data_IF_168045669307
#
_entry.id   IF_168045669307
#
_cell.length_a   1.000
_cell.length_b   1.000
_cell.length_c   1.000
_cell.angle_alpha   90.00
_cell.angle_beta   90.00
_cell.angle_gamma   90.00
#
_symmetry.space_group_name_H-M   'P 1'
#
loop_
_entity.id
_entity.type
_entity.pdbx_description
1 polymer ?
#
# COMPACT_ATOMS: atom_id res chain seq x y z
N UNK A 1 27.64 3.73 -15.40
CA UNK A 1 27.44 3.70 -14.27
C UNK A 1 27.10 2.49 -12.81
N UNK A 2 28.02 3.22 -11.96
CA UNK A 2 27.88 2.38 -10.72
C UNK A 2 26.23 2.28 -10.01
N UNK A 3 25.95 0.40 -10.41
CA UNK A 3 24.90 0.19 -9.15
C UNK A 3 24.91 0.81 -7.49
N UNK A 4 24.37 1.55 -7.66
CA UNK A 4 24.12 1.90 -6.24
C UNK A 4 23.97 0.75 -5.66
N UNK A 5 24.96 0.72 -4.31
CA UNK A 5 24.83 -1.14 -3.34
C UNK A 5 23.81 -0.58 -3.09
N UNK A 6 22.96 -1.78 -3.35
CA UNK A 6 21.43 -1.72 -2.59
C UNK A 6 21.54 -2.46 -0.81
N UNK A 7 21.80 -1.26 -0.10
CA UNK A 7 21.39 -1.77 1.50
C UNK A 7 20.31 -2.17 1.77
N UNK A 8 20.52 -3.70 2.28
CA UNK A 8 19.76 -4.53 2.57
C UNK A 8 18.40 -4.12 3.52
N UNK A 9 17.87 -3.96 3.54
CA UNK A 9 16.39 -3.58 4.18
C UNK A 9 16.87 -3.61 5.64
N UNK A 10 16.58 -2.73 6.26
CA UNK A 10 16.12 -2.70 7.74
C UNK A 10 14.61 -2.34 8.01
N UNK A 11 14.33 -2.86 9.26
CA UNK A 11 13.32 -2.44 10.09
C UNK A 11 12.94 -0.89 10.32
N UNK A 12 11.48 -0.16 10.33
CA UNK A 12 11.58 1.14 11.09
C UNK A 12 11.64 0.90 12.29
N UNK A 13 12.20 1.64 13.06
CA UNK A 13 12.18 1.88 14.33
C UNK A 13 10.63 1.41 15.04
N UNK A 14 11.23 0.04 15.62
CA UNK A 14 9.55 -0.61 16.23
C UNK A 14 9.60 -0.27 18.15
N UNK A 15 10.39 0.67 18.34
CA UNK A 15 10.71 0.58 20.05
C UNK A 15 11.33 -0.13 20.85
N UNK A 16 11.59 -1.13 20.81
CA UNK A 16 12.35 -2.33 21.11
C UNK A 16 13.70 -3.04 20.03
N UNK A 17 14.82 -2.65 20.47
CA UNK A 17 16.18 -3.19 19.93
C UNK A 17 16.12 -4.51 19.68
N UNK A 18 15.72 -5.59 20.50
CA UNK A 18 15.94 -7.39 20.23
C UNK A 18 14.69 -7.18 19.06
N UNK A 19 13.71 -6.72 18.85
CA UNK A 19 12.26 -7.00 18.23
C UNK A 19 13.13 -6.50 16.97
N UNK A 20 13.05 -5.28 16.98
CA UNK A 20 14.05 -5.04 15.86
C UNK A 20 14.95 -5.56 15.20
N UNK A 21 15.77 -5.73 16.10
CA UNK A 21 16.66 -7.41 15.51
C UNK A 21 16.25 -8.23 14.73
N UNK A 22 15.57 -9.11 15.46
CA UNK A 22 14.39 -9.76 15.23
C UNK A 22 13.57 -10.22 13.82
N UNK A 23 13.21 -8.71 13.65
CA UNK A 23 12.45 -8.65 12.60
C UNK A 23 13.08 -8.01 11.02
N UNK A 24 14.01 -7.25 11.70
CA UNK A 24 15.55 -7.00 10.34
C UNK A 24 16.20 -8.38 10.07
N UNK A 25 16.60 -9.36 10.51
CA UNK A 25 16.67 -10.45 10.13
C UNK A 25 15.79 -11.51 9.24
N UNK A 26 14.54 -11.31 9.70
CA UNK A 26 13.55 -12.35 8.95
C UNK A 26 13.35 -11.31 7.89
N UNK A 27 13.06 -9.85 7.71
CA UNK A 27 13.14 -8.91 6.51
C UNK A 27 14.43 -9.02 5.47
N UNK A 28 15.51 -9.79 5.95
CA UNK A 28 16.44 -10.02 5.34
C UNK A 28 16.74 -10.81 4.20
N UNK A 29 16.18 -11.96 5.53
CA UNK A 29 16.02 -13.39 4.85
C UNK A 29 14.76 -13.69 3.74
N UNK A 30 13.66 -12.75 4.13
CA UNK A 30 12.60 -12.36 2.69
C UNK A 30 13.17 -11.85 1.85
N UNK A 31 13.77 -10.95 1.78
CA UNK A 31 14.46 -9.77 0.69
C UNK A 31 15.50 -11.17 -0.15
N UNK A 32 16.11 -12.21 0.67
CA UNK A 32 17.04 -12.81 0.27
C UNK A 32 16.36 -14.01 -0.49
N UNK A 33 15.62 -14.77 -0.10
CA UNK A 33 14.29 -15.21 -0.93
C UNK A 33 13.63 -14.68 -1.94
N UNK A 34 12.98 -13.52 -1.47
CA UNK A 34 12.47 -12.81 -2.90
C UNK A 34 13.71 -12.98 -4.39
N UNK A 35 14.72 -12.24 -3.99
CA UNK A 35 15.73 -12.08 -4.98
C UNK A 35 16.13 -13.45 -5.59
N UNK A 36 16.23 -14.57 -4.77
CA UNK A 36 16.90 -15.79 -5.55
C UNK A 36 15.56 -16.31 -6.24
N UNK A 37 13.81 -16.20 -5.88
CA UNK A 37 13.13 -16.44 -6.47
C UNK A 37 12.89 -15.58 -8.25
N UNK A 38 12.92 -13.94 -7.86
CA UNK A 38 13.34 -13.65 -9.08
C UNK A 38 14.19 -13.45 -9.87
N UNK A 39 15.38 -14.62 -10.13
CA UNK A 39 16.62 -14.53 -10.61
C UNK A 39 16.47 -16.12 -10.93
N UNK A 40 15.65 -16.70 -10.89
CA UNK A 40 15.35 -18.28 -11.26
C UNK A 40 15.10 -18.13 -12.44
N UNK A 41 15.32 -18.47 -13.83
CA UNK A 41 14.99 -18.50 -15.20
C UNK A 41 16.12 -17.39 -16.16
N UNK A 42 15.32 -17.62 -17.49
CA UNK A 42 15.92 -16.88 -18.30
C UNK A 42 16.44 -15.04 -17.95
N UNK A 43 17.65 -14.91 -18.54
CA UNK A 43 18.31 -13.62 -18.02
C UNK A 43 16.78 -12.47 -18.68
N UNK A 44 16.81 -12.77 -20.02
CA UNK A 44 15.72 -11.40 -20.55
C UNK A 44 14.47 -11.54 -19.68
N UNK A 45 13.72 -12.56 -18.68
CA UNK A 45 12.61 -12.31 -17.92
C UNK A 45 13.04 -11.92 -16.90
N UNK A 46 13.82 -12.13 -15.98
CA UNK A 46 14.54 -11.92 -14.53
C UNK A 46 15.03 -10.50 -14.48
N UNK A 47 16.13 -9.74 -15.37
CA UNK A 47 15.95 -8.72 -15.67
C UNK A 47 14.79 -7.69 -15.24
N UNK A 48 13.53 -8.19 -16.19
CA UNK A 48 12.49 -7.18 -16.36
C UNK A 48 11.78 -7.47 -14.79
N UNK A 49 11.39 -8.56 -14.26
CA UNK A 49 10.77 -9.09 -13.00
C UNK A 49 11.17 -8.52 -12.15
N UNK A 50 12.64 -8.51 -12.08
CA UNK A 50 12.96 -7.56 -10.71
C UNK A 50 13.87 -6.42 -10.80
N UNK A 51 13.00 -5.51 -11.63
CA UNK A 51 12.93 -4.38 -12.52
C UNK A 51 12.78 -3.44 -11.09
N UNK A 52 11.58 -3.48 -10.63
CA UNK A 52 10.70 -2.72 -9.08
C UNK A 52 11.11 -3.09 -8.17
N UNK A 53 11.31 -4.58 -7.93
CA UNK A 53 12.03 -5.14 -6.77
C UNK A 53 13.60 -4.32 -6.17
N UNK A 54 14.11 -3.98 -7.46
CA UNK A 54 15.47 -3.77 -7.28
C UNK A 54 15.71 -2.37 -7.25
N UNK A 55 14.29 -1.41 -7.43
CA UNK A 55 14.13 -0.42 -7.60
C UNK A 55 13.97 0.27 -5.89
N UNK A 56 14.28 -0.70 -4.84
CA UNK A 56 14.07 -0.60 -3.67
C UNK A 56 12.13 -0.32 -2.95
N UNK A 57 12.42 0.09 -1.62
CA UNK A 57 10.79 0.19 -0.97
C UNK A 57 10.99 -0.07 0.16
N UNK A 58 10.01 0.07 1.06
CA UNK A 58 10.08 0.04 2.49
C UNK A 58 9.40 -1.12 3.07
N UNK A 59 9.31 -2.28 2.43
CA UNK A 59 8.48 -3.65 2.55
C UNK A 59 7.72 -3.50 3.67
N UNK A 60 6.73 -2.77 3.46
CA UNK A 60 6.36 -2.61 5.05
C UNK A 60 5.18 -3.81 5.33
N UNK A 61 4.81 -3.85 4.06
CA UNK A 61 4.19 -5.70 3.60
C UNK A 61 4.84 -6.74 4.88
N UNK A 62 5.48 -7.02 4.13
CA UNK A 62 6.66 -7.99 4.89
C UNK A 62 6.84 -7.47 6.17
N UNK A 63 7.25 -6.52 6.66
CA UNK A 63 7.82 -6.25 8.10
C UNK A 63 6.02 -6.33 8.62
N UNK A 64 5.32 -6.18 8.35
CA UNK A 64 3.76 -6.02 8.90
C UNK A 64 3.51 -7.87 9.32
N UNK A 65 3.76 -8.75 8.23
CA UNK A 65 3.89 -10.16 8.24
C UNK A 65 4.53 -10.78 9.13
N UNK A 66 5.77 -10.19 8.96
CA UNK A 66 6.82 -10.85 10.48
C UNK A 66 6.64 -9.94 12.00
N UNK A 67 6.20 -9.23 11.93
CA UNK A 67 5.52 -8.56 13.10
C UNK A 67 4.12 -9.65 13.79
N UNK A 68 3.07 -9.78 12.40
CA UNK A 68 2.34 -10.71 12.63
C UNK A 68 2.61 -11.67 13.62
N UNK A 69 3.47 -12.47 12.86
CA UNK A 69 3.92 -14.07 13.42
C UNK A 69 4.45 -13.70 14.85
N UNK A 70 5.14 -12.80 15.33
CA UNK A 70 5.57 -13.26 16.40
C UNK A 70 4.56 -13.49 17.49
N UNK A 71 3.32 -13.51 17.26
CA UNK A 71 2.16 -13.65 18.26
C UNK A 71 1.78 -15.44 18.21
N UNK A 72 2.89 -15.78 17.29
CA UNK A 72 2.69 -17.53 17.20
C UNK A 72 3.67 -18.11 17.72
N UNK A 73 3.45 -19.38 17.78
CA UNK A 73 4.37 -20.88 18.44
C UNK A 73 5.84 -20.39 17.64
N UNK A 74 5.57 -20.10 16.35
CA UNK A 74 6.59 -20.12 15.22
C UNK A 74 7.30 -19.04 14.28
N UNK A 75 7.42 -17.99 15.17
CA UNK A 75 7.59 -16.93 14.34
C UNK A 75 8.76 -16.31 13.14
N UNK A 76 9.40 -17.62 12.96
CA UNK A 76 10.14 -17.49 11.73
C UNK A 76 10.24 -18.83 11.47
N UNK A 77 8.82 -19.59 11.29
CA UNK A 77 8.94 -20.55 10.16
C UNK A 77 9.30 -20.02 9.13
N UNK A 78 9.42 -21.31 7.86
CA UNK A 78 9.66 -20.69 6.65
C UNK A 78 8.30 -20.31 5.84
N UNK A 79 6.78 -20.97 6.37
CA UNK A 79 5.90 -20.51 5.87
C UNK A 79 5.84 -19.17 6.15
N UNK A 80 5.86 -18.43 7.63
CA UNK A 80 5.57 -17.14 7.43
C UNK A 80 6.47 -16.55 6.41
N UNK A 81 7.56 -16.36 5.92
CA UNK A 81 8.64 -15.63 5.31
C UNK A 81 7.87 -15.74 4.01
N UNK A 82 7.73 -17.06 3.50
CA UNK A 82 7.30 -17.71 2.27
C UNK A 82 5.58 -16.51 1.97
N UNK A 83 4.73 -17.00 3.13
CA UNK A 83 3.37 -16.18 2.73
C UNK A 83 3.89 -14.37 2.37
N UNK A 84 5.19 -13.97 3.29
CA UNK A 84 5.59 -12.33 3.40
C UNK A 84 5.90 -11.80 2.12
N UNK A 85 6.74 -13.07 1.58
CA UNK A 85 7.13 -13.05 0.10
C UNK A 85 5.76 -13.05 -0.99
N UNK A 86 4.96 -13.48 -1.15
CA UNK A 86 3.82 -13.92 -1.79
C UNK A 86 3.07 -12.41 -1.54
N UNK A 87 3.30 -12.03 -0.53
CA UNK A 87 2.12 -10.47 -0.56
C UNK A 87 2.79 -9.09 -0.95
N UNK A 88 4.38 -9.10 -0.77
CA UNK A 88 5.25 -8.57 -1.48
C UNK A 88 5.23 -8.73 -3.17
N UNK A 89 5.42 -9.72 -3.52
CA UNK A 89 5.52 -10.75 -5.43
C UNK A 89 3.84 -9.46 -5.79
N UNK A 90 3.31 -10.09 -4.91
CA UNK A 90 1.88 -9.76 -5.53
C UNK A 90 1.46 -8.17 -5.98
N UNK A 91 1.96 -7.22 -4.54
CA UNK A 91 2.15 -5.91 -4.63
C UNK A 91 2.76 -5.21 -5.60
N UNK A 92 4.23 -6.20 -6.40
CA UNK A 92 5.05 -5.75 -6.94
C UNK A 92 4.81 -5.89 -8.37
N UNK A 93 3.63 -7.07 -8.46
CA UNK A 93 3.11 -7.47 -9.71
C UNK A 93 1.91 -6.35 -10.05
N UNK A 94 1.45 -5.97 -9.09
CA UNK A 94 -0.22 -4.82 -9.25
C UNK A 94 0.86 -3.47 -9.72
N UNK A 95 1.90 -3.28 -9.00
CA UNK A 95 2.90 -2.12 -9.45
C UNK A 95 3.41 -2.21 -11.31
N UNK A 96 3.21 -3.63 -11.35
CA UNK A 96 4.01 -3.34 -13.05
C UNK A 96 2.41 -2.79 -13.82
N UNK A 97 1.28 -3.39 -13.43
CA UNK A 97 -0.34 -3.12 -14.03
C UNK A 97 -0.83 -1.68 -13.69
N UNK A 98 -0.37 -1.27 -12.55
CA UNK A 98 -0.99 -0.01 -12.71
C UNK A 98 -0.24 1.20 -13.50
N UNK A 99 1.30 1.14 -13.35
CA UNK A 99 2.42 1.69 -14.32
C UNK A 99 1.71 1.55 -15.58
N UNK A 100 1.07 0.73 -16.41
CA UNK A 100 0.55 0.92 -17.43
C UNK A 100 -0.84 1.63 -17.78
N UNK A 101 -1.68 1.33 -16.58
CA UNK A 101 -2.93 1.79 -16.60
C UNK A 101 -3.00 3.34 -16.64
N UNK A 102 -1.74 3.73 -15.70
CA UNK A 102 -1.79 5.02 -14.93
C UNK A 102 -0.87 5.76 -16.46
N UNK A 103 -0.17 5.26 -17.00
CA UNK A 103 0.29 5.53 -17.99
C UNK A 103 2.02 6.27 -17.32
N UNK A 104 2.36 5.73 -16.05
CA UNK A 104 3.32 6.19 -15.30
C UNK A 104 4.48 5.81 -16.81
N UNK A 105 5.80 7.18 -16.08
CA UNK A 105 6.22 6.94 -16.53
C UNK A 105 7.92 6.61 -15.40
N UNK A 106 7.50 7.33 -14.19
CA UNK A 106 8.67 6.81 -13.34
C UNK A 106 7.74 5.82 -11.99
N UNK A 107 8.38 4.91 -11.30
CA UNK A 107 8.27 4.09 -10.34
C UNK A 107 9.45 4.43 -8.94
N UNK A 108 9.13 4.16 -8.09
CA UNK A 108 10.11 4.05 -7.11
C UNK A 108 11.24 5.21 -7.15
N UNK A 109 11.12 6.00 -7.90
CA UNK A 109 12.50 7.12 -8.65
C UNK A 109 13.06 6.71 -10.09
N UNK A 110 12.64 5.41 -10.21
CA UNK A 110 13.39 4.61 -11.38
C UNK A 110 12.35 5.11 -12.74
N UNK A 111 12.62 4.36 -13.47
CA UNK A 111 11.91 4.57 -15.58
C UNK A 111 11.18 3.44 -14.99
N UNK A 112 9.56 3.67 -15.11
CA UNK A 112 8.67 2.50 -14.80
C UNK A 112 8.77 1.31 -16.07
N UNK A 113 8.05 0.17 -15.84
CA UNK A 113 8.73 -0.55 -16.79
C UNK A 113 7.93 -0.54 -18.26
N UNK A 114 6.93 0.00 -18.31
CA UNK A 114 5.71 0.44 -19.62
C UNK A 114 6.80 1.49 -20.28
N UNK A 115 7.27 2.56 -19.54
CA UNK A 115 7.92 3.28 -20.18
C UNK A 115 9.42 2.73 -20.95
N UNK A 116 10.28 1.90 -20.34
CA UNK A 116 11.16 1.64 -20.28
C UNK A 116 11.17 0.17 -21.57
N UNK A 117 10.35 -0.82 -21.47
CA UNK A 117 10.00 -1.85 -22.43
C UNK A 117 8.97 -2.02 -23.36
N UNK A 118 7.79 -0.73 -22.99
CA UNK A 118 6.50 -1.13 -23.53
C UNK A 118 5.47 -1.58 -22.42
N UNK A 119 4.35 -1.34 -23.00
CA UNK A 119 3.14 -2.03 -22.10
C UNK A 119 2.71 -3.56 -22.42
N UNK A 120 3.34 -4.08 -23.61
CA UNK A 120 3.13 -5.85 -23.46
C UNK A 120 3.94 -6.20 -21.91
N UNK A 121 5.37 -6.02 -22.55
CA UNK A 121 6.01 -6.52 -21.41
C UNK A 121 5.98 -5.72 -20.07
N UNK A 122 5.40 -4.79 -19.74
CA UNK A 122 5.14 -4.87 -18.55
C UNK A 122 4.18 -5.64 -17.92
N UNK A 123 2.83 -5.93 -18.96
CA UNK A 123 1.80 -6.71 -18.21
C UNK A 123 2.31 -8.10 -18.38
N UNK A 124 3.02 -8.58 -19.10
CA UNK A 124 3.62 -9.76 -19.05
C UNK A 124 4.53 -10.75 -17.82
N UNK A 125 5.36 -8.93 -17.67
CA UNK A 125 6.33 -8.89 -16.08
C UNK A 125 5.60 -9.26 -14.81
N UNK A 126 4.50 -8.66 -14.46
CA UNK A 126 3.47 -8.51 -13.55
C UNK A 126 2.87 -10.23 -13.58
N UNK A 127 2.04 -10.62 -14.68
CA UNK A 127 1.84 -12.06 -14.78
C UNK A 127 2.81 -13.00 -14.41
N UNK A 128 4.03 -12.59 -14.26
CA UNK A 128 4.93 -13.57 -14.35
C UNK A 128 5.54 -13.60 -12.74
N UNK A 129 5.31 -12.30 -12.13
CA UNK A 129 5.44 -12.28 -10.75
C UNK A 129 4.28 -12.73 -9.85
N UNK A 130 3.18 -12.75 -10.74
CA UNK A 130 1.50 -13.66 -10.09
C UNK A 130 2.16 -15.11 -10.14
N UNK A 131 2.50 -15.61 -11.75
CA UNK A 131 2.80 -17.17 -11.19
C UNK A 131 3.72 -17.48 -10.35
N UNK A 132 5.18 -16.83 -9.78
CA UNK A 132 5.55 -17.01 -9.18
C UNK A 132 5.25 -17.04 -7.69
N UNK A 133 4.12 -15.72 -7.55
CA UNK A 133 3.58 -16.18 -6.14
C UNK A 133 2.72 -17.22 -6.24
N UNK A 134 2.06 -18.03 -6.94
CA UNK A 134 0.68 -18.63 -7.06
C UNK A 134 1.49 -20.25 -6.72
N UNK A 135 3.14 -20.28 -7.08
CA UNK A 135 3.92 -21.29 -7.55
C UNK A 135 4.17 -21.30 -5.70
N UNK A 136 5.27 -20.39 -4.91
CA UNK A 136 5.02 -20.58 -3.58
C UNK A 136 3.76 -20.85 -2.73
N UNK A 137 2.70 -20.08 -3.10
CA UNK A 137 1.29 -20.41 -2.59
C UNK A 137 1.10 -22.06 -2.27
N UNK A 138 1.30 -22.89 -3.55
CA UNK A 138 0.95 -24.06 -3.72
C UNK A 138 1.66 -24.79 -2.74
N UNK A 139 2.65 -24.53 -2.16
CA UNK A 139 3.40 -25.24 -0.85
C UNK A 139 3.19 -24.70 0.69
N UNK A 140 2.20 -23.69 1.00
CA UNK A 140 1.56 -22.95 1.93
C UNK A 140 0.03 -23.61 2.18
N UNK A 141 -0.58 -24.66 1.26
CA UNK A 141 -1.85 -25.66 1.70
C UNK A 141 -3.00 -24.48 1.72
N UNK A 142 -4.36 -25.13 1.43
CA UNK A 142 -5.43 -24.83 0.48
C UNK A 142 -6.30 -23.74 1.59
N UNK A 143 -5.72 -23.75 2.89
CA UNK A 143 -6.33 -22.69 3.18
C UNK A 143 -6.21 -21.23 2.98
N UNK A 144 -4.48 -20.86 2.68
CA UNK A 144 -3.67 -20.03 2.54
C UNK A 144 -4.00 -19.31 0.74
N UNK A 145 -4.03 -20.70 -0.11
CA UNK A 145 -4.43 -20.25 -1.24
C UNK A 145 -6.00 -19.63 -1.54
N UNK A 146 -6.93 -20.38 -0.91
CA UNK A 146 -8.40 -19.53 -0.65
C UNK A 146 -8.37 -18.39 -0.27
N UNK A 147 -7.90 -18.25 0.70
CA UNK A 147 -7.58 -16.44 1.44
C UNK A 147 -6.59 -15.37 0.30
N UNK A 148 -5.58 -16.32 -0.34
CA UNK A 148 -5.19 -15.53 -1.21
C UNK A 148 -6.16 -14.82 -2.31
N UNK A 149 -6.94 -15.89 -3.00
CA UNK A 149 -8.06 -16.20 -3.99
C UNK A 149 -9.01 -15.18 -3.65
N UNK A 150 -9.49 -15.09 -2.86
CA UNK A 150 -10.18 -14.09 -1.86
C UNK A 150 -9.69 -12.59 -2.47
N UNK A 151 -8.48 -12.40 -1.51
CA UNK A 151 -7.54 -10.76 -0.99
C UNK A 151 -7.61 -10.63 -2.52
N UNK A 152 -6.91 -11.37 -3.60
CA UNK A 152 -6.95 -10.97 -4.59
C UNK A 152 -8.01 -10.22 -5.86
N UNK A 153 -8.88 -11.35 -5.10
CA UNK A 153 -10.61 -10.82 -6.08
C UNK A 153 -10.74 -9.27 -5.57
N UNK A 154 -10.64 -9.18 -4.55
CA UNK A 154 -10.83 -8.00 -3.74
C UNK A 154 -10.04 -7.00 -4.02
N UNK A 155 -8.79 -7.31 -4.15
CA UNK A 155 -7.76 -6.03 -4.84
C UNK A 155 -7.97 -5.44 -6.19
N UNK A 156 -8.42 -6.64 -7.18
CA UNK A 156 -8.78 -6.13 -8.44
C UNK A 156 -10.48 -5.38 -8.75
N UNK A 157 -11.10 -6.09 -7.58
CA UNK A 157 -12.67 -5.45 -7.91
C UNK A 157 -12.11 -3.71 -7.14
N UNK A 158 -11.17 -3.60 -6.07
CA UNK A 158 -11.39 -1.96 -6.00
C UNK A 158 -10.62 -1.31 -7.14
N UNK A 159 -9.60 -2.04 -7.72
CA UNK A 159 -8.86 -1.45 -8.83
C UNK A 159 -10.21 -1.17 -10.23
N UNK A 160 -11.12 -1.85 -10.23
CA UNK A 160 -11.91 -1.74 -11.62
C UNK A 160 -12.88 -0.75 -11.01
N UNK A 161 -12.93 -1.10 -9.53
CA UNK A 161 -14.17 0.71 -9.30
C UNK A 161 -13.69 1.62 -8.99
N UNK A 162 -12.31 2.07 -8.76
CA UNK A 162 -11.79 3.23 -8.99
C UNK A 162 -11.64 3.57 -10.93
N UNK A 163 -11.69 2.56 -11.46
CA UNK A 163 -11.42 2.96 -13.03
C UNK A 163 -12.79 3.29 -13.51
N UNK A 164 -13.71 2.58 -12.79
CA UNK A 164 -15.14 2.64 -13.45
C UNK A 164 -15.51 3.88 -12.52
N UNK A 165 -15.09 5.07 -11.51
CA UNK A 165 -15.47 5.60 -11.04
C UNK A 165 -16.87 5.23 -10.51
N UNK A 166 -17.62 6.43 -9.45
CA UNK A 166 -19.01 6.17 -8.58
C UNK A 166 -19.60 6.09 -9.81
N UNK A 167 -21.15 5.17 -9.55
CA UNK A 167 -22.14 4.98 -10.41
C UNK A 167 -23.11 6.40 -9.97
N UNK A 168 -23.88 6.92 -10.85
CA UNK A 168 -24.78 8.09 -11.07
C UNK A 168 -25.41 7.67 -9.35
N UNK A 169 -25.76 9.18 -8.28
CA UNK A 169 -26.14 9.08 -7.34
C UNK A 169 -25.39 7.92 -6.26
N UNK A 170 -24.29 7.41 -6.64
CA UNK A 170 -23.30 6.82 -5.37
C UNK A 170 -23.03 7.97 -4.39
N UNK A 171 -22.50 8.20 -3.53
CA UNK A 171 -21.85 8.88 -2.68
C UNK A 171 -20.42 8.94 -2.48
N UNK A 172 -19.67 9.95 -3.60
CA UNK A 172 -18.40 10.00 -3.62
C UNK A 172 -17.32 9.58 -3.02
N UNK A 173 -17.59 10.08 -1.93
CA UNK A 173 -16.67 9.39 -0.82
C UNK A 173 -17.25 7.83 -0.17
N UNK A 174 -18.11 7.86 0.06
CA UNK A 174 -18.49 6.15 0.42
C UNK A 174 -17.88 5.48 -0.72
N UNK A 175 -17.71 5.61 -2.01
CA UNK A 175 -17.00 5.24 -3.48
C UNK A 175 -15.70 5.06 -2.97
N UNK A 176 -15.24 6.11 -2.76
CA UNK A 176 -13.54 6.70 -2.87
C UNK A 176 -12.63 5.67 -1.18
N UNK A 177 -13.95 5.42 0.07
CA UNK A 177 -13.55 4.34 1.01
C UNK A 177 -13.66 2.98 0.76
N UNK A 178 -14.36 2.88 -0.32
CA UNK A 178 -14.34 1.06 -0.69
C UNK A 178 -13.28 0.92 -1.84
N UNK A 179 -13.24 1.68 -2.25
CA UNK A 179 -11.30 1.56 -3.45
C UNK A 179 -10.13 1.35 -2.73
N UNK A 180 -10.19 2.49 -1.42
CA UNK A 180 -8.78 2.13 -0.99
C UNK A 180 -8.68 0.83 0.34
N UNK A 181 -9.90 0.54 0.62
CA UNK A 181 -9.86 -0.64 1.60
C UNK A 181 -9.97 -1.95 0.63
N UNK A 182 -10.27 -1.46 -0.45
CA UNK A 182 -10.35 -2.99 -1.79
C UNK A 182 -8.95 -2.90 -2.21
N UNK A 183 -8.62 -2.10 -2.69
CA UNK A 183 -7.06 -1.95 -3.17
C UNK A 183 -5.97 -1.39 -2.45
N UNK A 184 -5.71 -0.68 -1.66
CA UNK A 184 -5.12 -1.01 -0.12
C UNK A 184 -4.94 -1.78 0.70
N UNK A 185 -5.96 -1.42 1.64
CA UNK A 185 -6.44 -2.07 2.43
C UNK A 185 -6.37 -3.72 3.01
N UNK A 186 -6.48 -4.44 1.83
CA UNK A 186 -7.07 -5.76 1.76
C UNK A 186 -5.49 -6.65 1.56
N UNK A 187 -4.73 -5.91 0.79
CA UNK A 187 -3.26 -6.72 0.66
C UNK A 187 -2.76 -6.58 1.79
N UNK A 188 -2.41 -5.61 3.03
CA UNK A 188 -1.98 -5.01 4.06
C UNK A 188 -2.64 -5.83 4.75
N UNK A 189 -4.45 -6.33 4.93
CA UNK A 189 -4.93 -7.34 5.89
C UNK A 189 -4.42 -8.22 5.60
N UNK A 190 -3.96 -8.97 4.50
CA UNK A 190 -3.48 -10.02 4.23
C UNK A 190 -2.77 -10.32 4.63
N UNK A 191 -1.70 -9.56 4.68
CA UNK A 191 0.04 -9.93 5.23
C UNK A 191 -0.31 -10.27 7.15
N UNK A 192 -0.89 -9.36 7.58
CA UNK A 192 -1.20 -9.61 9.00
C UNK A 192 -1.73 -10.57 8.85
N UNK A 193 -2.69 -11.39 8.15
CA UNK A 193 -3.35 -12.19 8.55
C UNK A 193 -2.69 -13.45 8.01
N UNK A 194 -1.99 -13.67 7.09
CA UNK A 194 -0.79 -15.14 6.56
C UNK A 194 0.11 -15.09 7.45
N UNK A 195 0.97 -13.86 8.00
CA UNK A 195 1.84 -13.85 9.07
C UNK A 195 1.45 -14.50 10.63
N UNK A 196 0.62 -14.40 10.92
CA UNK A 196 -0.23 -14.88 12.09
C UNK A 196 -0.56 -16.18 11.93
N UNK A 197 -0.98 -16.47 10.75
CA UNK A 197 -1.85 -17.81 10.61
C UNK A 197 -0.54 -19.25 10.47
N UNK A 198 0.24 -18.59 9.44
CA UNK A 198 1.79 -18.96 9.56
C UNK A 198 2.53 -19.50 10.91
N UNK A 199 2.61 -18.51 11.65
CA UNK A 199 3.50 -18.75 12.68
C UNK A 199 2.46 -19.50 13.99
N UNK A 200 1.30 -19.96 13.74
CA UNK A 200 0.46 -20.45 14.75
C UNK A 200 -0.03 -19.68 15.82
N UNK A 201 -0.83 -18.87 15.76
CA UNK A 201 -1.31 -17.34 16.07
C UNK A 201 -2.79 -18.50 16.57
N UNK A 202 -3.10 -17.76 17.52
CA UNK A 202 -4.85 -17.97 17.78
C UNK A 202 -5.46 -17.28 16.76
N UNK A 203 -6.48 -17.87 16.72
CA UNK A 203 -7.65 -17.39 15.50
C UNK A 203 -8.23 -15.69 15.59
N UNK A 204 -8.34 -15.40 17.13
CA UNK A 204 -8.70 -14.34 17.29
C UNK A 204 -7.87 -12.91 17.03
N UNK A 205 -6.86 -13.85 17.50
CA UNK A 205 -5.69 -12.78 17.12
C UNK A 205 -5.14 -12.44 15.70
N UNK A 206 -5.44 -13.64 14.93
CA UNK A 206 -5.42 -13.71 13.23
C UNK A 206 -6.28 -12.75 13.28
N UNK A 207 -7.51 -12.88 13.26
CA UNK A 207 -8.60 -12.01 12.78
C UNK A 207 -8.40 -10.53 12.94
N UNK A 208 -7.92 -10.13 14.65
CA UNK A 208 -7.82 -8.78 14.78
C UNK A 208 -6.24 -8.35 14.43
N UNK A 209 -5.30 -9.09 14.11
CA UNK A 209 -4.23 -8.72 13.13
C UNK A 209 -4.86 -8.19 11.82
N UNK A 210 -5.52 -9.10 11.34
CA UNK A 210 -6.22 -8.96 9.71
C UNK A 210 -7.09 -7.27 9.33
N UNK A 211 -7.74 -7.08 10.65
CA UNK A 211 -8.53 -6.23 10.34
C UNK A 211 -7.66 -4.76 10.93
N UNK A 212 -6.75 -4.66 12.02
CA UNK A 212 -5.84 -4.12 12.09
C UNK A 212 -4.79 -3.67 10.71
N UNK A 213 -4.68 -4.40 9.96
CA UNK A 213 -4.40 -4.01 8.79
C UNK A 213 -4.94 -3.40 7.80
N UNK A 214 -6.55 -3.85 7.81
CA UNK A 214 -6.84 -3.09 6.86
C UNK A 214 -7.36 -1.65 7.02
N UNK A 215 -7.68 -1.16 8.45
CA UNK A 215 -7.53 0.15 8.78
C UNK A 215 -6.13 1.08 8.09
N UNK A 216 -4.47 0.12 9.06
CA UNK A 216 -3.66 0.85 8.63
C UNK A 216 -3.58 1.45 7.04
N UNK A 217 -4.24 0.37 6.17
CA UNK A 217 -4.08 0.51 5.03
C UNK A 217 -5.20 1.73 4.47
N UNK A 218 -6.39 1.75 5.25
CA UNK A 218 -7.21 3.04 4.83
C UNK A 218 -6.32 4.29 5.12
N UNK A 219 -5.76 4.06 6.80
CA UNK A 219 -5.17 6.00 6.91
C UNK A 219 -3.79 5.66 6.58
N UNK A 220 -2.68 4.63 5.69
CA UNK A 220 -2.06 5.43 4.71
C UNK A 220 -2.04 5.77 3.31
N UNK A 221 -3.37 5.36 2.97
CA UNK A 221 -3.94 5.99 1.39
C UNK A 221 -4.28 7.67 1.86
N UNK A 222 -5.04 7.87 2.98
CA UNK A 222 -5.70 8.98 3.01
C UNK A 222 -4.69 9.97 3.51
N UNK A 223 -3.37 9.42 4.33
CA UNK A 223 -2.44 10.13 4.68
C UNK A 223 -1.36 10.77 3.35
N UNK A 224 -1.47 9.85 2.25
CA UNK A 224 -0.52 9.74 1.09
C UNK A 224 -1.42 10.97 0.30
N UNK A 225 -2.76 11.09 0.23
CA UNK A 225 -3.73 11.92 -0.63
C UNK A 225 -3.27 13.10 0.16
N UNK A 226 -3.64 13.48 1.21
CA UNK A 226 -3.24 14.99 2.18
C UNK A 226 -1.87 15.15 1.60
N UNK A 227 -0.92 14.54 1.18
CA UNK A 227 0.78 14.55 1.07
C UNK A 227 0.20 15.40 0.00
N UNK A 228 -0.08 14.20 -1.47
CA UNK A 228 0.27 14.82 -2.63
C UNK A 228 -0.29 16.71 -2.56
N UNK A 229 -1.39 17.00 -1.63
CA UNK A 229 -2.26 18.33 -1.72
C UNK A 229 -0.83 18.73 -0.82
N UNK A 230 -0.44 19.03 0.14
CA UNK A 230 0.00 19.89 1.24
C UNK A 230 1.76 20.12 1.63
N UNK A 231 2.12 18.46 1.18
CA UNK A 231 3.49 18.20 1.08
C UNK A 231 4.28 19.64 0.61
N UNK A 232 5.52 20.02 1.27
CA UNK A 232 6.34 20.79 0.27
C UNK A 232 7.13 19.85 -0.94
N UNK A 233 7.23 20.50 -2.18
CA UNK A 233 8.08 19.83 -3.09
C UNK A 233 9.30 19.44 -2.96
N UNK A 234 10.03 20.40 -2.46
CA UNK A 234 11.37 20.11 -2.38
C UNK A 234 11.79 18.71 -1.22
N UNK A 235 10.70 18.77 -0.12
CA UNK A 235 10.68 17.73 1.17
C UNK A 235 10.21 16.13 0.58
N UNK A 236 8.41 16.24 -0.56
CA UNK A 236 8.39 15.16 -0.95
C UNK A 236 8.89 14.97 -1.85
N UNK A 237 9.57 15.36 -2.86
CA UNK A 237 9.70 15.15 -4.16
C UNK A 237 9.07 14.78 -5.29
N UNK A 238 7.44 14.86 -4.99
CA UNK A 238 6.49 15.23 -5.84
C UNK A 238 5.57 16.56 -6.62
N UNK A 239 5.12 16.62 -7.35
CA UNK A 239 4.48 17.50 -8.15
C UNK A 239 2.84 17.99 -7.01
N UNK A 240 2.86 18.74 -6.46
CA UNK A 240 1.46 18.85 -5.49
C UNK A 240 0.24 18.74 -7.16
N UNK A 241 -0.81 17.74 -6.55
CA UNK A 241 -1.52 17.65 -7.59
C UNK A 241 -1.42 16.70 -8.68
N UNK A 242 -0.85 16.09 -8.37
CA UNK A 242 -0.65 14.71 -9.53
C UNK A 242 -1.97 14.05 -9.47
N UNK A 243 -2.63 13.51 -8.64
CA UNK A 243 -3.90 13.33 -8.57
C UNK A 243 -5.21 14.16 -9.28
N UNK A 244 -4.97 15.20 -9.35
CA UNK A 244 -6.09 16.17 -9.92
C UNK A 244 -5.78 15.95 -11.38
N UNK A 245 -4.46 16.17 -11.86
CA UNK A 245 -4.22 15.95 -13.28
C UNK A 245 -4.58 14.66 -13.92
N UNK A 246 -4.48 13.49 -13.52
CA UNK A 246 -5.31 12.47 -14.06
C UNK A 246 -6.63 12.02 -13.13
N UNK A 247 -7.06 13.22 -12.80
CA UNK A 247 -8.92 12.80 -12.74
C UNK A 247 -9.33 11.76 -11.44
N UNK A 248 -8.74 11.67 -10.75
CA UNK A 248 -8.80 11.02 -9.00
C UNK A 248 -9.31 12.09 -8.46
N UNK A 249 -9.88 11.88 -7.54
CA UNK A 249 -10.11 12.91 -6.88
C UNK A 249 -10.64 12.33 -5.29
N UNK A 250 -9.38 12.31 -4.84
CA UNK A 250 -9.04 11.99 -3.25
C UNK A 250 -9.77 12.33 -2.16
N UNK A 251 -9.82 11.81 -0.69
CA UNK A 251 -10.50 12.38 0.10
C UNK A 251 -10.95 13.79 0.32
N UNK A 252 -9.50 14.30 0.56
CA UNK A 252 -9.44 15.79 0.71
C UNK A 252 -10.56 16.77 -0.28
N UNK A 253 -10.52 16.43 -1.32
CA UNK A 253 -10.87 16.79 -2.54
C UNK A 253 -12.47 16.84 -2.86
N UNK A 254 -12.86 15.44 -2.37
CA UNK A 254 -14.18 14.85 -1.92
C UNK A 254 -14.83 16.21 -1.01
N UNK A 255 -14.11 16.48 0.10
CA UNK A 255 -14.51 16.95 1.44
C UNK A 255 -14.99 18.38 0.93
N UNK A 256 -13.53 18.89 0.14
CA UNK A 256 -13.51 20.29 -0.24
C UNK A 256 -15.04 20.32 -1.23
N UNK A 257 -14.84 19.57 -2.48
CA UNK A 257 -16.39 19.88 -2.95
C UNK A 257 -17.53 19.64 -2.52
N UNK A 258 -17.75 19.30 -1.39
CA UNK A 258 -19.25 18.92 -0.79
C UNK A 258 -19.28 20.62 0.15
N UNK A 259 -18.49 21.35 0.22
CA UNK A 259 -19.04 22.51 0.96
C UNK A 259 -19.84 23.19 0.33
N UNK A 260 -20.60 24.15 0.66
CA UNK A 260 -22.04 24.78 0.24
C UNK A 260 -21.90 25.95 -0.10
N UNK A 261 -20.50 26.43 -0.01
CA UNK A 261 -19.64 27.81 -0.33
C UNK A 261 -19.15 28.33 -1.80
N UNK A 262 -18.51 29.08 -1.90
CA UNK A 262 -18.13 29.86 -3.06
C UNK A 262 -16.93 28.77 -3.56
N UNK A 263 -16.51 28.40 -2.38
CA UNK A 263 -15.02 27.24 -2.40
C UNK A 263 -15.39 25.86 -3.09
N UNK A 264 -16.56 25.54 -2.54
CA UNK A 264 -16.90 24.19 -3.16
C UNK A 264 -17.56 24.19 -4.22
N UNK A 265 -18.48 25.20 -4.52
CA UNK A 265 -19.03 25.56 -5.73
C UNK A 265 -18.37 25.76 -7.02
N UNK A 266 -16.92 26.46 -6.48
CA UNK A 266 -16.00 26.70 -8.21
C UNK A 266 -15.23 25.30 -8.17
N UNK A 267 -14.68 24.23 -6.77
CA UNK A 267 -14.23 23.19 -7.40
C UNK A 267 -15.17 22.57 -7.88
N UNK A 268 -16.64 22.00 -7.91
CA UNK A 268 -17.51 21.10 -8.68
C UNK A 268 -17.70 22.06 -9.84
N UNK A 269 -17.25 23.04 -10.51
CA UNK A 269 -17.33 23.47 -11.47
C UNK A 269 -15.89 23.14 -12.50
N UNK A 270 -14.48 23.52 -11.80
CA UNK A 270 -13.38 22.91 -12.33
C UNK A 270 -13.03 21.41 -12.54
N UNK A 271 -13.48 20.72 -11.57
CA UNK A 271 -13.01 19.02 -11.24
C UNK A 271 -14.25 18.42 -11.77
N UNK A 272 -14.37 18.49 -13.02
CA UNK A 272 -15.20 17.50 -13.49
C UNK A 272 -14.59 16.22 -14.52
N UNK A 273 -13.04 16.20 -14.43
CA UNK A 273 -12.09 15.06 -15.30
C UNK A 273 -10.61 15.75 -14.76
N UNK A 274 -10.14 14.66 -15.48
CA UNK A 274 -8.50 15.12 -15.50
C UNK A 274 -7.98 16.43 -15.77
N UNK A 275 -7.41 17.16 -14.66
CA UNK A 275 -7.19 18.84 -15.24
C UNK A 275 -5.43 18.96 -15.48
N UNK A 276 -5.62 19.18 -16.83
CA UNK A 276 -4.43 19.51 -17.48
C UNK A 276 -3.73 20.26 -17.51
N UNK A 277 -3.80 21.63 -17.37
CA UNK A 277 -3.39 23.14 -17.18
C UNK A 277 -3.18 23.55 -15.88
N UNK A 278 -1.32 23.71 -15.73
CA UNK A 278 -1.32 24.19 -14.55
C UNK A 278 -1.91 24.84 -14.35
N UNK A 279 -2.16 26.13 -14.54
CA UNK A 279 -3.03 27.36 -14.40
C UNK A 279 -4.09 26.80 -13.09
N UNK A 280 -4.65 25.80 -14.01
CA UNK A 280 -6.15 25.40 -13.40
C UNK A 280 -5.97 24.48 -11.90
N UNK A 281 -4.51 24.01 -12.19
CA UNK A 281 -4.24 22.93 -11.15
C UNK A 281 -4.06 24.05 -9.79
N UNK A 282 -3.12 24.71 -10.24
CA UNK A 282 -3.17 25.42 -9.16
C UNK A 282 -4.02 26.58 -8.30
N UNK A 283 -4.94 26.58 -9.19
CA UNK A 283 -6.46 27.38 -8.73
C UNK A 283 -6.81 26.22 -7.57
N UNK A 284 -7.40 25.02 -8.16
CA UNK A 284 -7.96 24.22 -7.17
C UNK A 284 -7.25 23.87 -6.39
N UNK A 285 -5.70 23.50 -6.47
CA UNK A 285 -4.83 23.60 -5.35
C UNK A 285 -4.99 24.66 -4.05
N UNK A 286 -5.36 25.79 -4.46
CA UNK A 286 -5.42 26.71 -3.54
C UNK A 286 -7.09 26.56 -2.86
N UNK A 287 -7.95 26.37 -3.78
CA UNK A 287 -9.03 26.55 -2.81
C UNK A 287 -9.33 25.40 -2.19
N UNK A 288 -8.95 24.29 -2.35
CA UNK A 288 -8.79 22.96 -1.57
C UNK A 288 -7.65 23.13 0.16
N UNK A 289 -6.62 24.04 -0.42
CA UNK A 289 -6.01 24.45 0.83
C UNK A 289 -6.65 25.32 1.38
N UNK A 290 -7.83 26.55 1.11
CA UNK A 290 -8.99 27.10 1.86
C UNK A 290 -10.14 26.76 2.51
N UNK A 291 -10.17 25.49 1.69
CA UNK A 291 -11.61 24.12 2.20
C UNK A 291 -10.96 24.04 3.72
N UNK A 292 -12.45 22.94 4.28
CA UNK A 292 -12.33 22.46 5.57
C UNK A 292 -12.00 21.12 4.70
N UNK A 293 -11.72 20.97 3.50
CA UNK A 293 -11.53 19.55 3.24
C UNK A 293 -10.15 18.04 3.79
N UNK A 294 -8.84 19.56 4.29
CA UNK A 294 -8.04 18.60 5.04
C UNK A 294 -8.58 18.43 6.59
N UNK A 295 -9.22 19.11 6.89
CA UNK A 295 -9.76 19.11 8.91
C UNK A 295 -10.47 17.33 8.84
N UNK A 296 -11.47 17.13 7.72
CA UNK A 296 -12.35 16.31 7.45
C UNK A 296 -11.54 15.05 6.96
N UNK A 297 -10.64 14.97 6.35
CA UNK A 297 -9.77 14.12 6.18
C UNK A 297 -8.91 13.62 7.18
N UNK A 298 -7.88 14.34 8.08
CA UNK A 298 -7.79 14.55 9.16
C UNK A 298 -8.51 13.56 9.98
N UNK A 299 -10.00 14.08 10.20
CA UNK A 299 -10.88 13.38 11.24
C UNK A 299 -10.90 12.01 10.84
N UNK A 300 -11.14 11.75 9.88
CA UNK A 300 -11.46 10.24 9.38
C UNK A 300 -10.57 9.63 9.76
N UNK A 301 -9.22 9.87 9.01
CA UNK A 301 -7.95 9.31 9.88
C UNK A 301 -7.71 8.85 11.09
N UNK A 302 -8.19 9.85 12.11
CA UNK A 302 -8.36 9.82 13.33
C UNK A 302 -9.57 8.80 13.87
N UNK A 303 -10.61 8.98 13.17
CA UNK A 303 -11.36 7.45 13.24
C UNK A 303 -11.32 5.90 12.81
N UNK A 304 -10.02 5.76 11.91
CA UNK A 304 -9.36 4.90 11.38
C UNK A 304 -8.82 4.15 12.32
N UNK A 305 -8.07 5.24 13.36
CA UNK A 305 -6.78 4.68 13.96
C UNK A 305 -7.40 4.51 15.68
N UNK A 306 -8.66 4.97 15.98
CA UNK A 306 -9.49 4.37 16.74
C UNK A 306 -9.82 3.25 16.55
N UNK A 307 -10.17 2.76 15.37
CA UNK A 307 -10.51 1.22 14.87
C UNK A 307 -9.46 0.81 15.00
N UNK A 308 -8.05 0.82 14.56
CA UNK A 308 -6.92 0.45 14.58
C UNK A 308 -6.73 -0.03 15.73
N UNK A 309 -6.73 0.58 16.64
CA UNK A 309 -6.66 0.78 18.34
C UNK A 309 -7.66 -0.61 19.16
N UNK A 310 -8.92 0.14 18.61
CA UNK A 310 -9.73 -1.29 19.58
C UNK A 310 -9.11 -2.69 18.78
N UNK A 311 -8.77 -3.13 17.67
CA UNK A 311 -8.06 -4.15 16.93
C UNK A 311 -6.69 -4.39 18.08
N UNK A 312 -5.96 -3.51 17.93
CA UNK A 312 -4.66 -3.84 18.87
C UNK A 312 -5.05 -4.11 20.54
N UNK A 313 -6.14 -3.49 21.53
CA UNK A 313 -6.56 -3.91 22.47
C UNK A 313 -7.14 -5.37 22.62
N UNK A 314 -7.47 -5.87 21.23
CA UNK A 314 -7.81 -7.80 21.34
C UNK A 314 -6.63 -8.82 21.71
N UNK A 315 -5.71 -7.61 21.46
CA UNK A 315 -3.72 -8.69 21.80
C UNK A 315 -3.33 -8.46 22.80
N UNK A 316 -2.18 -9.47 23.07
CA UNK A 316 -1.58 -9.59 24.22
C UNK A 316 -1.00 -7.96 24.83
N UNK A 317 -0.57 -7.21 25.63
CA UNK A 317 -0.14 -5.91 26.22
C UNK A 317 1.30 -6.75 26.10
N UNK A 318 1.75 -6.41 25.05
CA UNK A 318 3.59 -6.93 24.40
C UNK A 318 4.08 -5.88 24.00
N UNK A 319 5.62 -5.97 24.34
CA UNK A 319 6.32 -5.58 22.72
C UNK A 319 6.18 -5.51 21.27
N UNK A 320 5.42 -6.51 21.32
CA UNK A 320 4.82 -6.74 19.84
C UNK A 320 3.56 -5.46 18.97
N UNK A 321 2.80 -5.57 20.56
CA UNK A 321 1.92 -4.45 20.24
C UNK A 321 2.26 -3.05 20.61
N UNK A 322 2.97 -2.94 21.06
CA UNK A 322 3.76 -1.65 20.71
C UNK A 322 4.45 -1.17 19.70
N UNK A 323 4.98 -2.28 19.57
CA UNK A 323 5.64 -2.14 17.68
C UNK A 323 4.60 -2.03 17.27
N UNK A 324 3.40 -2.29 17.02
CA UNK A 324 2.19 -1.70 15.95
C UNK A 324 1.60 -0.95 16.16
N UNK A 325 1.88 -0.23 17.16
CA UNK A 325 1.43 1.04 17.61
C UNK A 325 2.09 2.17 17.27
N UNK A 326 3.56 1.53 17.32
CA UNK A 326 4.83 2.69 17.00
C UNK A 326 4.66 2.80 15.28
N UNK A 327 4.10 1.59 14.74
CA UNK A 327 4.48 1.47 13.13
C UNK A 327 3.00 2.28 12.59
N UNK A 328 2.05 2.16 13.23
CA UNK A 328 0.65 3.13 13.47
C UNK A 328 1.13 4.94 13.36
N UNK A 329 2.03 5.10 14.25
CA UNK A 329 2.15 6.53 15.41
C UNK A 329 2.86 6.66 13.88
N UNK A 330 3.97 6.15 13.04
CA UNK A 330 4.82 6.34 11.87
C UNK A 330 4.32 7.00 10.79
N UNK A 331 3.30 5.80 10.48
CA UNK A 331 2.28 6.50 9.33
C UNK A 331 1.36 7.18 9.77
N UNK A 332 1.41 8.23 10.85
CA UNK A 332 0.29 9.54 11.03
C UNK A 332 1.32 10.70 10.63
N UNK A 333 2.96 10.13 11.66
CA UNK A 333 3.78 11.49 11.68
C UNK A 333 4.12 12.14 10.46
N UNK A 334 3.49 11.36 9.21
CA UNK A 334 4.08 12.06 7.80
C UNK A 334 2.96 12.95 7.47
N UNK A 335 2.17 13.39 8.36
CA UNK A 335 1.04 14.37 8.28
C UNK A 335 2.18 16.11 8.88
N UNK A 336 3.01 15.86 9.24
CA UNK A 336 3.87 16.97 9.53
C UNK A 336 3.51 17.18 11.15
#
# INVERSE_FOLDING_TARGET
MAVRDNARPVAPDLGNAELNDRITAGLQEAEDFLRWRLNQGESFITDKISHLALAGGKRFRVVFALLAAQYGKNPTAREVRDAAVVVELTHLATLYHDDVMDEADRRRGAESANARWGNSMAILAGDYLFAVASEILSGLGSQTVRHFADTFGELVTGQMRETVGAADGEDAIEHYMKVIQEKTGVLIASAGYLGALHSGTEQEHVDALAQFGRHMGQIFQIVDDIIDIWADPEESGKTPGTDLREGVFTLPVLHAMRQEDEVGARLRELLTGPVTEDAVVEECLELIQRSNGRELAERDVEHYRSLADEELAKLPDNEVTEALRHLLAFSLDRLG
#
